data_IF_629707010940
#
_entry.id   IF_629707010940
#
_cell.length_a   1.000
_cell.length_b   1.000
_cell.length_c   1.000
_cell.angle_alpha   90.00
_cell.angle_beta   90.00
_cell.angle_gamma   90.00
#
_symmetry.space_group_name_H-M   'P 1'
#
loop_
_entity.id
_entity.type
_entity.pdbx_description
1 polymer ?
#
# COMPACT_ATOMS: atom_id res chain seq x y z
N UNK A 1 11.63 -2.77 -5.74
CA UNK A 1 11.74 -2.24 -7.25
C UNK A 1 11.15 -1.11 -6.72
N UNK A 2 11.90 -0.49 -7.80
CA UNK A 2 11.21 1.40 -7.36
C UNK A 2 10.38 1.99 -8.37
N UNK A 3 8.93 2.58 -7.63
CA UNK A 3 8.14 3.17 -8.66
C UNK A 3 8.32 4.40 -8.67
N UNK A 4 8.11 5.69 -9.32
CA UNK A 4 7.96 7.32 -9.51
C UNK A 4 6.75 7.53 -9.76
N UNK A 5 6.11 8.26 -9.32
CA UNK A 5 4.58 8.73 -9.34
C UNK A 5 4.71 10.39 -9.95
N UNK A 6 3.80 10.53 -10.44
CA UNK A 6 3.46 11.93 -10.68
C UNK A 6 3.66 12.97 -9.49
N UNK A 7 3.90 14.37 -9.36
CA UNK A 7 4.25 14.47 -8.25
C UNK A 7 5.21 14.18 -7.19
N UNK A 8 6.11 13.40 -7.62
CA UNK A 8 7.62 13.48 -7.17
C UNK A 8 7.28 12.17 -5.84
N UNK A 9 5.95 11.91 -5.67
CA UNK A 9 6.02 10.57 -4.66
C UNK A 9 6.34 9.15 -4.93
N UNK A 10 6.75 8.28 -4.24
CA UNK A 10 7.81 6.78 -4.60
C UNK A 10 7.04 6.25 -4.09
N UNK A 11 7.82 5.00 -4.38
CA UNK A 11 7.47 3.64 -4.05
C UNK A 11 8.52 2.87 -3.68
N UNK A 12 8.77 1.72 -2.59
CA UNK A 12 9.72 0.86 -3.19
C UNK A 12 9.05 -0.34 -2.73
N UNK A 13 9.09 -1.35 -3.31
CA UNK A 13 8.86 -2.65 -2.62
C UNK A 13 9.76 -3.90 -2.66
N UNK A 14 9.89 -4.87 -1.78
CA UNK A 14 10.61 -5.69 -1.92
C UNK A 14 10.03 -6.84 -1.01
N UNK A 15 9.78 -7.71 -2.07
CA UNK A 15 9.10 -8.60 -2.16
C UNK A 15 10.07 -9.98 -2.61
N UNK A 16 10.39 -11.31 -1.74
CA UNK A 16 11.00 -12.24 -1.62
C UNK A 16 10.15 -13.33 -1.19
N UNK A 17 9.86 -14.89 -2.06
CA UNK A 17 9.37 -15.90 -1.74
C UNK A 17 9.69 -16.96 -1.00
N UNK A 18 11.08 -16.43 -0.54
CA UNK A 18 11.95 -17.61 -0.02
C UNK A 18 13.91 -16.49 0.03
N UNK A 19 13.87 -16.41 1.33
CA UNK A 19 15.10 -15.47 1.57
C UNK A 19 15.42 -15.90 3.29
N UNK A 20 17.13 -16.14 2.78
CA UNK A 20 17.89 -16.64 4.26
C UNK A 20 17.68 -15.72 5.03
N UNK A 21 16.67 -14.79 5.79
CA UNK A 21 16.46 -14.06 6.91
C UNK A 21 15.37 -13.83 7.99
N UNK A 22 15.33 -12.42 8.97
CA UNK A 22 13.94 -12.71 9.52
C UNK A 22 12.74 -12.85 8.24
N UNK A 23 11.78 -13.42 8.73
CA UNK A 23 10.36 -13.09 8.18
C UNK A 23 9.75 -11.48 8.89
N UNK A 24 9.59 -10.81 7.91
CA UNK A 24 9.39 -9.38 7.93
C UNK A 24 8.19 -8.70 7.15
N UNK A 25 6.95 -8.68 7.34
CA UNK A 25 5.74 -8.43 6.33
C UNK A 25 5.51 -6.58 7.20
N UNK A 26 6.24 -5.62 6.49
CA UNK A 26 6.05 -4.50 6.82
C UNK A 26 5.65 -3.68 5.83
N UNK A 27 4.32 -2.72 5.67
CA UNK A 27 4.25 -1.30 5.10
C UNK A 27 4.03 0.02 5.71
N UNK A 28 4.90 0.79 5.37
CA UNK A 28 4.97 1.93 5.39
C UNK A 28 5.02 3.68 4.84
N UNK A 29 4.32 3.93 5.21
CA UNK A 29 4.12 5.67 4.70
C UNK A 29 4.83 6.48 5.06
N UNK A 30 5.34 7.52 4.39
CA UNK A 30 5.97 8.29 4.59
C UNK A 30 5.16 9.62 4.06
N UNK A 31 5.30 10.69 4.86
CA UNK A 31 4.21 12.25 4.54
C UNK A 31 4.95 13.24 5.35
N UNK A 32 5.04 14.26 4.70
CA UNK A 32 5.41 15.12 5.51
C UNK A 32 4.99 16.03 6.28
N UNK A 33 4.06 15.35 6.88
CA UNK A 33 3.36 15.75 8.27
C UNK A 33 3.17 14.66 9.21
N UNK A 34 3.17 13.42 8.33
CA UNK A 34 3.34 12.43 9.62
C UNK A 34 3.15 10.97 8.49
N UNK A 35 4.20 10.10 9.74
CA UNK A 35 3.92 9.10 8.64
C UNK A 35 3.42 7.56 9.62
N UNK A 36 2.98 6.24 8.58
CA UNK A 36 2.63 5.02 9.90
C UNK A 36 3.27 4.66 9.24
N UNK A 37 3.12 2.97 10.47
CA UNK A 37 3.84 1.85 9.91
C UNK A 37 2.39 1.30 10.80
N UNK A 38 2.58 -0.19 9.59
CA UNK A 38 1.22 -1.32 9.72
C UNK A 38 2.02 -2.60 10.22
N UNK A 39 1.50 -2.92 11.14
CA UNK A 39 1.28 -4.29 12.19
C UNK A 39 2.34 -4.34 13.07
N UNK A 40 2.21 -3.69 13.98
CA UNK A 40 1.27 -2.79 14.41
C UNK A 40 1.31 -1.42 14.01
N UNK A 41 -0.17 -0.89 13.57
CA UNK A 41 -0.61 0.51 13.05
C UNK A 41 0.06 1.09 13.97
N UNK A 42 1.14 1.80 13.76
CA UNK A 42 1.59 3.06 14.27
C UNK A 42 1.56 4.27 13.88
N UNK A 43 1.19 5.81 14.18
CA UNK A 43 1.06 6.84 13.33
C UNK A 43 2.77 7.59 14.45
N UNK A 44 3.35 8.70 13.32
CA UNK A 44 4.17 8.91 13.44
C UNK A 44 3.93 10.09 13.37
N UNK A 45 3.90 11.62 14.39
CA UNK A 45 3.37 12.69 14.34
C UNK A 45 4.36 13.58 14.80
N UNK A 46 4.36 15.19 14.90
CA UNK A 46 4.77 15.99 15.63
C UNK A 46 3.85 16.46 17.05
N UNK A 47 3.70 16.48 17.74
CA UNK A 47 2.93 17.31 18.46
C UNK A 47 2.27 18.65 18.54
N UNK A 48 1.89 19.48 19.10
CA UNK A 48 1.77 21.28 19.08
C UNK A 48 2.95 21.79 19.53
N UNK A 49 3.79 21.13 19.83
CA UNK A 49 5.01 21.44 20.70
C UNK A 49 5.95 20.85 20.21
N UNK A 50 5.73 20.40 18.82
CA UNK A 50 7.36 20.12 18.03
C UNK A 50 7.59 18.47 18.11
N UNK A 51 7.28 17.82 19.32
CA UNK A 51 7.80 16.66 19.61
C UNK A 51 7.24 15.36 18.88
N UNK A 52 8.29 14.82 18.53
CA UNK A 52 7.90 13.50 18.06
C UNK A 52 7.56 12.05 18.86
N UNK A 53 6.07 12.33 18.28
CA UNK A 53 5.22 11.07 19.37
C UNK A 53 4.19 10.45 18.31
N UNK A 54 4.29 9.02 18.60
CA UNK A 54 4.21 7.41 18.51
C UNK A 54 2.53 7.30 19.03
N UNK A 55 1.90 7.31 17.98
CA UNK A 55 0.55 6.80 18.33
C UNK A 55 -0.11 5.10 17.76
N UNK A 56 -0.32 4.69 18.70
CA UNK A 56 -0.82 3.22 18.55
C UNK A 56 -2.77 3.20 18.82
N UNK A 57 -3.66 3.54 17.84
CA UNK A 57 -4.95 3.48 17.59
C UNK A 57 -5.16 2.39 18.07
N UNK A 58 -6.10 1.98 19.15
CA UNK A 58 -6.76 0.72 18.66
C UNK A 58 -8.04 0.61 18.10
N UNK A 59 -7.36 -0.55 17.26
CA UNK A 59 -8.10 -0.79 15.97
C UNK A 59 -9.07 -2.47 16.27
N UNK A 60 -10.37 -2.13 16.18
CA UNK A 60 -10.96 -3.06 16.18
C UNK A 60 -10.33 -4.48 15.29
N UNK A 61 -10.46 -5.70 15.28
CA UNK A 61 -10.18 -6.84 14.67
C UNK A 61 -11.60 -6.87 13.77
N UNK A 62 -11.06 -6.91 13.01
CA UNK A 62 -12.37 -7.90 12.09
C UNK A 62 -12.29 -9.09 11.12
N UNK A 63 -12.84 -9.85 10.94
CA UNK A 63 -12.38 -10.63 9.15
C UNK A 63 -12.62 -10.16 8.32
N UNK A 64 -11.35 -9.44 8.19
CA UNK A 64 -11.12 -8.72 6.90
C UNK A 64 -11.85 -9.58 5.71
N UNK A 65 -11.80 -10.93 5.42
CA UNK A 65 -12.83 -12.15 4.36
C UNK A 65 -14.02 -11.80 4.31
N UNK A 66 -14.46 -11.76 5.68
CA UNK A 66 -16.01 -11.17 6.05
C UNK A 66 -16.42 -10.08 5.40
N UNK A 67 -15.76 -8.99 5.46
CA UNK A 67 -15.57 -7.83 5.79
C UNK A 67 -15.60 -7.16 4.01
N UNK A 68 -14.54 -8.05 3.23
CA UNK A 68 -14.47 -8.01 2.05
C UNK A 68 -16.20 -8.26 1.00
N UNK A 69 -16.69 -9.70 1.50
CA UNK A 69 -17.52 -10.31 0.50
C UNK A 69 -18.90 -9.32 1.45
N UNK A 70 -18.77 -8.94 2.57
CA UNK A 70 -19.74 -7.82 2.13
C UNK A 70 -20.05 -6.52 2.08
N UNK A 71 -18.46 -6.11 1.62
CA UNK A 71 -18.96 -5.12 1.20
C UNK A 71 -19.06 -5.37 -0.59
N UNK A 72 -18.44 -6.34 -1.06
CA UNK A 72 -18.98 -6.90 -2.68
C UNK A 72 -19.92 -6.38 -2.23
N UNK A 73 -21.17 -7.66 -1.80
CA UNK A 73 -22.90 -7.69 -1.48
C UNK A 73 -23.14 -6.31 -1.56
N UNK A 74 -22.83 -5.65 -0.80
CA UNK A 74 -23.33 -4.10 -0.48
C UNK A 74 -23.43 -3.12 -1.94
N UNK A 75 -21.99 -3.92 -2.94
CA UNK A 75 -22.35 -3.12 -3.99
C UNK A 75 -22.76 -2.96 -5.08
N UNK A 76 -23.31 -4.67 -4.98
CA UNK A 76 -24.22 -5.17 -5.96
C UNK A 76 -25.82 -4.82 -5.73
N UNK A 77 -26.37 -5.40 -4.53
CA UNK A 77 -27.49 -5.02 -3.70
C UNK A 77 -27.88 -3.20 -3.92
N UNK A 78 -26.45 -2.38 -3.72
CA UNK A 78 -27.46 -0.48 -3.88
C UNK A 78 -26.53 -0.02 -4.86
N UNK A 79 -25.90 -0.77 -6.06
CA UNK A 79 -25.26 0.21 -7.21
C UNK A 79 -24.16 0.67 -6.80
N UNK A 80 -23.24 0.55 -5.76
CA UNK A 80 -22.30 1.14 -5.70
C UNK A 80 -20.82 0.60 -6.00
N UNK A 81 -20.15 2.01 -6.10
CA UNK A 81 -18.61 1.67 -6.53
C UNK A 81 -17.80 0.80 -5.75
N UNK A 82 -17.13 -0.19 -5.65
CA UNK A 82 -16.45 -1.05 -5.10
C UNK A 82 -14.84 -0.38 -4.65
N UNK A 83 -14.48 -0.58 -3.01
CA UNK A 83 -13.62 0.18 -3.06
C UNK A 83 -12.31 0.52 -3.74
N UNK A 84 -12.25 -1.56 -4.23
CA UNK A 84 -11.07 -1.23 -4.95
C UNK A 84 -11.89 -2.00 -6.50
N UNK A 85 -11.98 -1.02 -7.78
CA UNK A 85 -12.64 -0.70 -8.43
C UNK A 85 -11.89 -1.42 -9.46
N UNK A 86 -12.17 -2.38 -10.65
CA UNK A 86 -11.31 -3.06 -11.52
C UNK A 86 -10.50 -1.93 -12.30
N UNK A 87 -10.50 -0.86 -12.46
CA UNK A 87 -9.75 -0.01 -13.02
C UNK A 87 -8.14 -0.13 -11.98
N UNK A 88 -8.57 -0.34 -10.96
CA UNK A 88 -6.96 -0.19 -10.18
C UNK A 88 -6.26 -2.07 -10.37
N UNK A 89 -7.51 -2.69 -10.72
CA UNK A 89 -6.59 -4.17 -10.81
C UNK A 89 -5.67 -4.08 -12.43
N UNK A 90 -6.69 -3.07 -13.02
CA UNK A 90 -5.70 -2.95 -14.53
C UNK A 90 -4.70 -2.38 -14.38
N UNK A 91 -4.46 -1.04 -13.58
CA UNK A 91 -3.35 0.05 -13.19
C UNK A 91 -2.18 -1.27 -12.24
N UNK A 92 -2.41 -1.83 -11.37
CA UNK A 92 -1.53 -2.64 -10.96
C UNK A 92 -1.04 -3.87 -11.45
N UNK A 93 -1.80 -4.40 -12.70
CA UNK A 93 -0.82 -5.53 -14.10
C UNK A 93 -0.23 -4.55 -14.96
N UNK A 94 -0.66 -3.15 -15.34
CA UNK A 94 0.69 -2.61 -16.09
C UNK A 94 1.95 -2.40 -14.96
N UNK A 95 1.52 -1.88 -13.82
CA UNK A 95 2.49 -1.91 -12.77
C UNK A 95 3.67 -3.34 -12.63
N UNK A 96 3.12 -4.82 -12.82
CA UNK A 96 3.68 -5.28 -12.78
C UNK A 96 4.45 -6.02 -14.10
N UNK A 97 3.61 -6.17 -15.11
CA UNK A 97 4.60 -5.60 -16.33
C UNK A 97 5.31 -4.37 -16.39
N UNK A 98 5.60 -3.19 -16.31
CA UNK A 98 6.57 -2.22 -15.81
C UNK A 98 7.97 -2.79 -15.16
N UNK A 99 7.59 -3.65 -14.23
CA UNK A 99 8.70 -4.40 -13.33
C UNK A 99 9.18 -5.32 -14.43
N UNK A 100 8.98 -6.16 -15.27
CA UNK A 100 9.47 -7.03 -16.15
C UNK A 100 9.91 -6.49 -16.72
N UNK A 101 9.34 -5.65 -17.48
CA UNK A 101 10.23 -4.99 -19.22
C UNK A 101 11.43 -4.19 -18.40
N UNK A 102 11.75 -3.79 -16.92
CA UNK A 102 12.55 -2.87 -16.69
C UNK A 102 13.57 -3.77 -16.22
N UNK A 103 13.75 -4.96 -15.81
CA UNK A 103 14.00 -6.08 -15.46
C UNK A 103 15.03 -6.58 -16.63
N UNK A 104 14.32 -6.61 -17.90
CA UNK A 104 14.57 -7.29 -18.80
C UNK A 104 15.37 -6.15 -19.77
N UNK A 105 14.75 -4.65 -19.44
CA UNK A 105 16.10 -3.93 -19.89
C UNK A 105 16.56 -3.29 -19.07
N UNK A 106 17.35 -3.70 -18.64
CA UNK A 106 18.30 -3.06 -17.46
C UNK A 106 18.24 -1.52 -17.06
N UNK A 107 16.90 -0.75 -17.06
CA UNK A 107 16.53 0.61 -16.80
C UNK A 107 15.06 1.27 -16.68
N UNK A 108 15.06 1.89 -15.99
CA UNK A 108 13.65 2.63 -15.40
C UNK A 108 12.54 2.82 -16.97
N UNK A 109 11.42 2.09 -16.83
CA UNK A 109 10.48 2.37 -17.94
C UNK A 109 9.60 2.72 -17.48
N UNK A 110 8.67 3.58 -18.59
CA UNK A 110 7.18 4.40 -18.80
C UNK A 110 6.09 3.28 -18.18
N UNK A 111 5.11 3.62 -17.48
CA UNK A 111 3.88 2.58 -16.99
C UNK A 111 2.75 3.57 -17.90
N UNK A 112 2.30 3.09 -19.06
CA UNK A 112 1.06 4.22 -19.69
C UNK A 112 -0.32 3.46 -19.33
#
# INVERSE_FOLDING_TARGET
VLFRFEGGKTMIAEIAWAINGPEVATTQLFGSKAGCSFDPLTIYAEDEAGYLTDIQPKVRRNDYFVEEIKHFIDCINNDKTPISPMSDAVTIQKMLDGIYRSAAAHKEVEIN
#
